data_IF_904577064133
#
_entry.id   IF_904577064133
#
_cell.length_a   1.000
_cell.length_b   1.000
_cell.length_c   1.000
_cell.angle_alpha   90.00
_cell.angle_beta   90.00
_cell.angle_gamma   90.00
#
_symmetry.space_group_name_H-M   'P 1'
#
loop_
_entity.id
_entity.type
_entity.pdbx_description
1 polymer ?
#
# COMPACT_ATOMS: atom_id res chain seq x y z
N UNK A 1 -13.37 -23.39 8.84
CA UNK A 1 -12.73 -22.15 7.67
C UNK A 1 -13.15 -20.91 8.59
N UNK A 2 -12.16 -20.16 8.41
CA UNK A 2 -12.26 -18.70 9.05
C UNK A 2 -12.76 -18.27 7.72
N UNK A 3 -13.89 -17.37 7.86
CA UNK A 3 -14.45 -16.40 6.63
C UNK A 3 -13.79 -15.45 6.38
N UNK A 4 -13.32 -15.17 5.28
CA UNK A 4 -12.56 -14.11 4.94
C UNK A 4 -13.58 -12.75 5.39
N UNK A 5 -13.19 -11.66 6.05
CA UNK A 5 -13.55 -10.50 6.26
C UNK A 5 -13.54 -9.80 5.13
N UNK A 6 -14.14 -8.77 5.09
CA UNK A 6 -14.43 -7.42 4.15
C UNK A 6 -13.01 -6.47 4.32
N UNK A 7 -12.55 -6.71 5.45
CA UNK A 7 -10.96 -5.85 5.97
C UNK A 7 -10.03 -6.78 5.33
N UNK A 8 -9.99 -7.90 5.09
CA UNK A 8 -8.86 -8.64 4.75
C UNK A 8 -8.93 -8.29 3.35
N UNK A 9 -10.23 -8.43 2.54
CA UNK A 9 -10.08 -7.69 1.13
C UNK A 9 -9.44 -6.96 0.73
N UNK A 10 -9.95 -5.92 1.89
CA UNK A 10 -9.39 -4.52 1.27
C UNK A 10 -7.76 -4.41 1.75
N UNK A 11 -7.53 -4.87 2.17
CA UNK A 11 -6.22 -5.13 2.66
C UNK A 11 -5.43 -5.87 1.68
N UNK A 12 -5.90 -6.55 1.55
CA UNK A 12 -5.23 -7.65 -0.13
C UNK A 12 -5.43 -7.19 -1.42
N UNK A 13 -6.27 -6.20 -1.56
CA UNK A 13 -6.74 -5.08 -2.85
C UNK A 13 -5.55 -4.21 -2.94
N UNK A 14 -5.31 -3.33 -1.76
CA UNK A 14 -4.36 -2.58 -1.32
C UNK A 14 -3.31 -2.58 -1.21
N UNK A 15 -2.49 -3.69 -0.81
CA UNK A 15 -1.13 -4.38 -1.15
C UNK A 15 -1.10 -4.63 -2.25
N UNK A 16 -1.86 -5.12 -3.78
CA UNK A 16 -1.86 -5.77 -4.80
C UNK A 16 -2.00 -4.08 -5.58
N UNK A 17 -2.19 -3.35 -5.41
CA UNK A 17 -2.01 -1.79 -5.78
C UNK A 17 -0.66 -1.15 -5.36
N UNK A 18 -0.44 -1.21 -4.31
CA UNK A 18 0.84 -0.51 -4.13
C UNK A 18 1.93 -1.50 -4.40
N UNK A 19 2.20 -2.78 -5.09
CA UNK A 19 2.86 -3.11 -5.45
C UNK A 19 2.84 -3.09 -7.15
N UNK A 20 1.81 -2.82 -7.09
CA UNK A 20 1.69 -2.45 -8.80
C UNK A 20 2.25 -1.05 -9.10
N UNK A 21 2.13 0.35 -8.20
CA UNK A 21 2.57 1.06 -8.30
C UNK A 21 4.05 1.42 -8.23
N UNK A 22 4.75 -0.03 -7.71
CA UNK A 22 6.06 -0.15 -7.96
C UNK A 22 6.58 -0.05 -5.91
N UNK A 23 6.24 0.29 -4.96
CA UNK A 23 6.31 -0.74 -3.82
C UNK A 23 6.97 -1.54 -3.91
N UNK A 24 7.86 -2.20 -2.89
CA UNK A 24 8.27 -3.35 -2.29
C UNK A 24 7.32 -4.13 -1.70
N UNK A 25 7.51 -5.82 -2.50
CA UNK A 25 5.86 -6.50 -1.32
C UNK A 25 5.91 -6.07 0.01
N UNK A 26 7.06 -6.30 0.69
CA UNK A 26 6.99 -6.26 2.03
C UNK A 26 6.48 -4.87 2.74
N UNK A 27 6.80 -3.47 2.16
CA UNK A 27 6.15 -2.09 2.08
C UNK A 27 4.87 -1.97 1.83
N UNK A 28 4.75 -2.48 0.49
CA UNK A 28 3.26 -2.75 0.24
C UNK A 28 1.97 -3.12 1.20
N UNK A 29 2.86 -4.42 1.59
CA UNK A 29 2.33 -5.02 2.77
C UNK A 29 1.90 -4.59 4.31
N UNK A 30 2.91 -3.85 4.86
CA UNK A 30 2.64 -2.66 6.05
C UNK A 30 2.05 -2.02 5.98
N UNK A 31 1.98 -0.67 4.25
CA UNK A 31 1.47 0.27 4.00
C UNK A 31 -0.35 -0.18 4.17
N UNK A 32 -1.14 -1.95 3.32
CA UNK A 32 -2.11 -2.35 3.12
C UNK A 32 -2.52 -2.20 4.48
N UNK A 33 -2.50 -3.11 5.61
CA UNK A 33 -2.73 -3.14 6.84
C UNK A 33 -2.69 -1.47 7.61
N UNK A 34 -2.48 -0.49 6.89
CA UNK A 34 -2.37 0.88 7.88
C UNK A 34 -3.39 1.89 7.08
N UNK A 35 -4.86 1.81 7.35
CA UNK A 35 -6.23 2.31 7.07
C UNK A 35 -5.84 4.00 7.19
N UNK A 36 -4.97 4.20 7.85
CA UNK A 36 -4.88 5.95 8.74
C UNK A 36 -4.16 6.49 7.05
N UNK A 37 -3.65 5.40 6.29
CA UNK A 37 -2.54 5.84 4.91
C UNK A 37 -3.71 6.10 3.44
N UNK A 38 -3.71 6.73 3.02
CA UNK A 38 -4.55 7.58 1.66
C UNK A 38 -3.87 6.69 0.95
N UNK A 39 -4.31 5.63 -0.19
CA UNK A 39 -3.64 4.79 -0.98
C UNK A 39 -3.47 6.06 -2.06
N UNK A 40 -4.51 6.31 -2.66
CA UNK A 40 -4.09 7.50 -3.78
C UNK A 40 -2.62 8.60 -3.83
N UNK A 41 -2.61 8.93 -2.20
CA UNK A 41 -1.40 9.53 -1.94
C UNK A 41 -0.10 8.70 -2.22
N UNK A 42 -0.28 7.43 -1.43
CA UNK A 42 0.88 6.50 -1.49
C UNK A 42 1.15 6.22 -3.09
N UNK A 43 0.02 5.81 -4.23
CA UNK A 43 0.30 5.50 -5.81
C UNK A 43 1.05 6.63 -6.36
N UNK A 44 0.06 8.45 -6.08
CA UNK A 44 0.42 9.65 -6.62
C UNK A 44 1.62 9.70 -6.17
N UNK A 45 2.62 9.23 -5.01
CA UNK A 45 3.93 9.91 -4.81
C UNK A 45 4.84 8.97 -5.94
N UNK A 46 4.77 7.73 -6.13
CA UNK A 46 5.11 7.29 -7.11
C UNK A 46 4.88 7.47 -8.74
N UNK A 47 3.67 7.97 -9.22
CA UNK A 47 3.18 9.01 -9.87
C UNK A 47 4.04 10.17 -10.60
N UNK A 48 4.29 10.61 -9.58
CA UNK A 48 5.47 11.95 -9.65
C UNK A 48 6.74 12.07 -9.57
N UNK A 49 6.75 10.52 -9.58
CA UNK A 49 8.70 10.51 -9.73
C UNK A 49 9.09 10.14 -8.27
N UNK A 50 8.26 10.04 -7.27
CA UNK A 50 8.88 9.63 -6.00
C UNK A 50 9.47 8.44 -5.81
N UNK A 51 11.24 7.53 -5.84
CA UNK A 51 11.34 7.08 -5.49
C UNK A 51 10.31 6.06 -4.38
N UNK A 52 10.03 4.58 -4.22
CA UNK A 52 9.25 4.05 -3.47
C UNK A 52 9.83 4.10 -2.44
N UNK A 53 11.10 4.36 -1.88
CA UNK A 53 12.22 3.78 -0.32
C UNK A 53 11.56 4.68 0.21
N UNK A 54 11.65 6.39 -0.66
CA UNK A 54 11.42 7.94 -0.34
C UNK A 54 10.01 8.08 0.40
N UNK A 55 9.40 7.38 -0.45
CA UNK A 55 7.34 7.51 -0.44
C UNK A 55 7.29 6.80 0.93
N UNK A 56 7.66 5.23 1.35
CA UNK A 56 7.39 4.75 2.29
C UNK A 56 8.11 5.44 3.69
N UNK A 57 9.09 5.99 3.73
CA UNK A 57 9.67 7.06 4.64
C UNK A 57 8.77 8.40 5.47
N UNK A 58 8.00 8.77 3.67
CA UNK A 58 6.86 9.80 3.94
C UNK A 58 5.85 9.41 4.97
N UNK A 59 5.69 8.36 4.71
CA UNK A 59 4.02 7.35 4.79
C UNK A 59 4.54 6.17 6.49
N UNK A 60 5.45 6.10 6.72
CA UNK A 60 5.62 5.00 7.90
C UNK A 60 5.93 5.96 8.95
#
# INVERSE_FOLDING_TARGET
MVEETETDRVERWRADELERAGYAPDTAHILSLRPDVDLHVAVGLIERGCPPALAAEILL
#
